data_IF_801860951993
#
_entry.id   IF_801860951993
#
_cell.length_a   1.000
_cell.length_b   1.000
_cell.length_c   1.000
_cell.angle_alpha   90.00
_cell.angle_beta   90.00
_cell.angle_gamma   90.00
#
_symmetry.space_group_name_H-M   'P 1'
#
loop_
_entity.id
_entity.type
_entity.pdbx_description
1 polymer ?
#
# COMPACT_ATOMS: atom_id res chain seq x y z
N UNK A 1 13.80 -7.79 -32.75
CA UNK A 1 13.66 -9.68 -32.11
C UNK A 1 14.54 -9.51 -31.02
N UNK A 2 13.72 -9.69 -30.19
CA UNK A 2 14.05 -9.52 -28.92
C UNK A 2 14.40 -10.66 -28.22
N UNK A 3 15.69 -11.28 -27.88
CA UNK A 3 16.07 -12.34 -27.28
C UNK A 3 15.01 -12.64 -25.57
N UNK A 4 14.27 -13.87 -25.86
CA UNK A 4 14.05 -14.30 -24.55
C UNK A 4 15.08 -14.70 -23.82
N UNK A 5 15.49 -15.00 -22.41
CA UNK A 5 16.04 -15.94 -21.60
C UNK A 5 15.50 -15.65 -19.91
N UNK A 6 15.12 -16.84 -19.39
CA UNK A 6 14.54 -17.19 -18.62
C UNK A 6 15.75 -16.65 -17.35
N UNK A 7 15.44 -16.27 -16.30
CA UNK A 7 16.03 -16.00 -15.09
C UNK A 7 15.67 -17.05 -14.18
N UNK A 8 16.13 -18.23 -14.03
CA UNK A 8 16.27 -19.44 -13.42
C UNK A 8 17.01 -18.99 -12.70
N UNK A 9 16.59 -18.30 -10.84
CA UNK A 9 17.60 -18.09 -9.92
C UNK A 9 18.17 -19.38 -9.47
N UNK A 10 19.29 -19.48 -9.16
CA UNK A 10 20.18 -20.44 -9.17
C UNK A 10 20.48 -20.96 -7.31
N UNK A 11 20.18 -21.71 -6.78
CA UNK A 11 20.36 -22.05 -5.18
C UNK A 11 21.60 -22.58 -5.28
N UNK A 12 23.10 -22.09 -4.84
CA UNK A 12 24.45 -22.64 -4.73
C UNK A 12 24.48 -22.72 -3.72
N UNK A 13 25.22 -23.88 -3.19
CA UNK A 13 25.54 -24.02 -1.81
C UNK A 13 27.19 -23.98 -1.76
N UNK A 14 27.60 -22.29 -0.72
CA UNK A 14 29.21 -22.00 -0.68
C UNK A 14 28.88 -21.23 0.56
N UNK A 15 29.00 -21.13 1.72
CA UNK A 15 30.18 -20.39 2.55
C UNK A 15 29.49 -18.95 2.63
N UNK A 16 28.58 -18.64 3.94
CA UNK A 16 29.00 -17.32 5.10
C UNK A 16 27.63 -16.11 4.61
N UNK A 17 26.36 -16.32 4.17
CA UNK A 17 25.67 -15.07 5.73
C UNK A 17 24.73 -16.00 5.57
N UNK A 18 24.05 -16.11 7.26
CA UNK A 18 23.19 -16.45 7.79
C UNK A 18 21.88 -15.00 7.31
N UNK A 19 21.00 -15.70 6.77
CA UNK A 19 19.55 -15.44 6.75
C UNK A 19 18.56 -15.82 5.80
N UNK A 20 17.58 -16.75 6.16
CA UNK A 20 16.79 -17.34 5.41
C UNK A 20 17.03 -17.87 3.35
N UNK A 21 17.62 -19.24 4.09
CA UNK A 21 16.96 -20.19 2.50
C UNK A 21 15.58 -20.47 3.05
N UNK A 22 14.68 -19.80 3.10
CA UNK A 22 13.09 -19.87 2.96
C UNK A 22 12.95 -18.29 1.74
N UNK A 23 12.54 -18.86 0.78
CA UNK A 23 12.28 -17.61 -0.30
C UNK A 23 11.73 -16.95 0.54
N UNK A 24 11.41 -15.25 -0.13
CA UNK A 24 10.72 -14.30 1.10
C UNK A 24 9.07 -15.21 0.55
N UNK A 25 8.27 -14.77 1.79
CA UNK A 25 7.10 -15.24 1.59
C UNK A 25 6.39 -14.22 0.70
N UNK A 26 5.35 -14.70 0.06
CA UNK A 26 5.22 -13.67 -1.04
C UNK A 26 4.32 -13.02 -0.45
N UNK A 27 3.72 -12.62 0.91
CA UNK A 27 2.90 -11.84 1.44
C UNK A 27 3.80 -10.28 1.18
N UNK A 28 5.28 -11.03 2.55
CA UNK A 28 6.00 -9.58 2.43
C UNK A 28 6.20 -9.00 0.91
N UNK A 29 6.89 -9.75 -0.33
CA UNK A 29 7.03 -9.20 -1.32
C UNK A 29 5.45 -7.81 -1.64
N UNK A 30 4.49 -8.68 -1.68
CA UNK A 30 3.46 -7.85 -1.47
C UNK A 30 3.42 -6.46 -0.98
N UNK A 31 3.58 -6.82 0.18
CA UNK A 31 3.51 -5.44 1.22
C UNK A 31 4.71 -4.42 1.11
N UNK A 32 5.19 -4.99 0.66
CA UNK A 32 6.86 -3.97 -0.43
C UNK A 32 6.47 -3.39 -1.33
N UNK A 33 6.08 -3.98 -2.56
CA UNK A 33 5.79 -3.40 -3.88
C UNK A 33 4.72 -2.39 -3.53
N UNK A 34 3.34 -2.70 -2.41
CA UNK A 34 2.22 -1.49 -2.18
C UNK A 34 3.22 -0.37 -1.46
N UNK A 35 4.03 -0.60 -0.17
CA UNK A 35 4.66 0.54 0.40
C UNK A 35 5.21 1.75 -0.96
N UNK A 36 6.61 0.63 -2.06
CA UNK A 36 7.22 1.38 -2.79
C UNK A 36 6.51 2.10 -3.66
N UNK A 37 5.38 1.60 -4.26
CA UNK A 37 4.63 2.35 -5.19
C UNK A 37 3.79 3.52 -4.69
N UNK A 38 3.22 3.33 -3.43
CA UNK A 38 2.85 4.29 -3.00
C UNK A 38 4.10 5.49 -2.31
N UNK A 39 5.39 5.32 -2.15
CA UNK A 39 6.28 6.05 -2.02
C UNK A 39 7.08 6.98 -3.62
N UNK A 40 6.88 5.89 -4.73
CA UNK A 40 6.53 6.70 -5.80
C UNK A 40 5.99 7.67 -6.12
N UNK A 41 4.82 7.42 -5.71
CA UNK A 41 3.71 8.34 -6.27
C UNK A 41 3.64 9.72 -5.12
N UNK A 42 3.87 9.91 -4.41
CA UNK A 42 4.17 10.67 -3.13
C UNK A 42 5.34 11.48 -3.28
N UNK A 43 6.81 10.79 -4.19
CA UNK A 43 7.40 11.83 -4.84
C UNK A 43 7.09 12.50 -5.87
N UNK A 44 6.56 11.77 -6.95
CA UNK A 44 5.91 12.40 -8.01
C UNK A 44 4.94 13.36 -8.17
N UNK A 45 4.52 13.94 -6.82
CA UNK A 45 3.77 14.92 -6.23
C UNK A 45 4.65 15.76 -5.50
N UNK A 46 6.12 15.51 -4.86
CA UNK A 46 6.48 16.46 -4.60
C UNK A 46 6.42 16.30 -2.71
N UNK A 47 5.86 15.35 -2.61
CA UNK A 47 5.92 15.33 -1.08
C UNK A 47 6.71 13.82 -0.31
N UNK A 48 7.84 14.81 0.59
CA UNK A 48 8.88 13.72 1.34
C UNK A 48 8.50 12.80 2.14
N UNK A 49 8.61 11.89 1.84
CA UNK A 49 8.19 10.49 2.78
C UNK A 49 8.73 10.33 4.30
N UNK A 50 9.50 10.79 4.36
CA UNK A 50 10.64 10.66 5.90
C UNK A 50 9.85 11.38 6.50
N UNK A 51 9.01 12.43 6.84
CA UNK A 51 8.45 13.10 7.62
C UNK A 51 7.50 11.76 8.16
N UNK A 52 7.14 12.30 9.54
CA UNK A 52 5.99 11.35 10.20
C UNK A 52 4.67 11.84 9.59
N UNK A 53 4.24 12.91 9.57
CA UNK A 53 3.03 12.99 8.86
C UNK A 53 2.78 11.97 7.60
N UNK A 54 3.61 12.37 6.84
CA UNK A 54 3.48 11.84 4.90
C UNK A 54 3.56 10.46 5.71
N UNK A 55 4.54 9.71 6.70
CA UNK A 55 4.40 8.02 7.27
C UNK A 55 2.81 7.73 7.72
N UNK A 56 2.40 8.66 8.33
CA UNK A 56 0.97 8.20 8.96
C UNK A 56 0.01 8.70 7.71
N UNK A 57 -0.09 9.45 7.08
CA UNK A 57 -1.02 9.39 5.49
C UNK A 57 -0.67 7.79 4.75
N UNK A 58 0.49 7.81 4.22
CA UNK A 58 0.83 6.84 3.92
C UNK A 58 0.17 5.48 4.44
N UNK A 59 0.45 5.34 5.52
CA UNK A 59 -0.18 3.89 6.77
C UNK A 59 -1.68 4.03 6.15
N UNK A 60 -2.37 5.49 6.21
CA UNK A 60 -3.66 5.71 6.25
C UNK A 60 -4.70 5.69 5.20
N UNK A 61 -3.75 5.48 4.24
CA UNK A 61 -4.02 5.42 2.44
C UNK A 61 -4.04 3.73 2.68
N UNK A 62 -2.98 3.03 2.87
CA UNK A 62 -3.46 1.34 2.64
C UNK A 62 -4.62 1.20 3.30
N UNK A 63 -4.70 1.57 5.23
CA UNK A 63 -5.75 1.07 5.36
C UNK A 63 -7.20 1.52 5.02
N UNK A 64 -7.36 2.77 4.30
CA UNK A 64 -8.15 2.75 3.85
C UNK A 64 -8.77 2.46 2.31
N UNK A 65 -7.92 2.30 1.95
CA UNK A 65 -7.57 1.84 0.59
C UNK A 65 -8.27 -0.09 0.86
N UNK A 66 -7.56 -0.47 1.63
CA UNK A 66 -8.79 -2.26 2.26
C UNK A 66 -10.05 -2.08 2.33
N UNK A 67 -10.90 -1.07 2.96
CA UNK A 67 -11.60 -1.31 3.74
C UNK A 67 -12.91 -0.88 2.03
N UNK A 68 -14.41 -1.09 2.91
CA UNK A 68 -15.33 -1.50 2.07
C UNK A 68 -16.34 -1.22 2.83
N UNK A 69 -17.50 -0.66 1.80
CA UNK A 69 -18.72 -0.19 2.48
C UNK A 69 -18.54 1.34 3.09
N UNK A 70 -19.48 0.95 4.25
CA UNK A 70 -19.60 2.03 5.16
C UNK A 70 -18.88 2.60 5.73
N UNK A 71 -17.56 2.17 6.16
CA UNK A 71 -16.40 1.67 6.38
C UNK A 71 -15.28 3.07 5.95
N UNK A 72 -15.21 2.31 4.68
CA UNK A 72 -14.60 3.03 3.76
C UNK A 72 -14.96 4.90 3.42
N UNK A 73 -16.58 4.46 3.50
CA UNK A 73 -16.97 6.61 3.88
C UNK A 73 -16.81 6.75 4.36
N UNK A 74 -16.40 6.26 6.11
CA UNK A 74 -16.57 6.96 7.39
C UNK A 74 -14.99 7.55 7.10
N UNK A 75 -13.74 6.56 6.99
CA UNK A 75 -12.67 6.78 6.63
C UNK A 75 -12.08 7.50 5.58
N UNK A 76 -12.58 7.62 4.57
CA UNK A 76 -12.23 8.25 3.77
C UNK A 76 -12.59 9.67 4.08
N UNK A 77 -13.86 10.27 4.97
CA UNK A 77 -14.19 11.50 5.05
C UNK A 77 -13.00 11.85 6.30
N UNK A 78 -13.10 11.23 7.51
CA UNK A 78 -11.87 11.41 8.19
C UNK A 78 -10.60 11.75 7.45
N UNK A 79 -10.04 10.90 6.88
CA UNK A 79 -8.65 10.96 5.75
C UNK A 79 -8.87 12.78 5.13
N UNK A 80 -9.90 12.82 4.71
CA UNK A 80 -10.04 14.53 3.77
C UNK A 80 -10.03 15.30 5.15
N UNK A 81 -10.45 15.42 6.30
CA UNK A 81 -10.06 16.32 7.28
C UNK A 81 -9.03 16.44 7.66
N UNK A 82 -8.33 15.33 7.60
CA UNK A 82 -7.08 14.79 7.95
C UNK A 82 -6.04 16.13 7.30
N UNK A 83 -6.50 15.75 5.91
CA UNK A 83 -5.60 16.45 5.22
C UNK A 83 -5.90 17.94 4.92
N UNK A 84 -7.40 18.39 5.28
CA UNK A 84 -7.02 19.91 5.45
C UNK A 84 -6.98 19.97 6.41
N UNK A 85 -6.63 19.75 7.77
CA UNK A 85 -5.90 20.18 8.92
C UNK A 85 -4.63 20.09 9.01
N UNK A 86 -3.84 19.24 8.56
CA UNK A 86 -3.16 19.25 8.58
C UNK A 86 -2.15 18.84 10.07
N UNK A 87 -3.29 17.86 10.44
CA UNK A 87 -3.00 17.69 11.98
C UNK A 87 -2.98 16.57 12.54
N UNK A 88 -1.65 16.34 12.99
CA UNK A 88 -1.72 14.45 13.43
C UNK A 88 -2.74 14.33 14.77
N UNK A 89 -3.65 13.42 14.44
CA UNK A 89 -4.59 12.78 15.53
C UNK A 89 -4.35 13.14 17.37
N UNK A 90 -4.75 13.49 18.16
CA UNK A 90 -4.47 13.51 19.66
C UNK A 90 -4.50 11.90 19.73
N UNK A 91 -2.90 11.94 20.66
CA UNK A 91 -2.17 10.57 20.94
C UNK A 91 -2.11 9.65 19.75
N UNK A 92 -1.52 10.15 18.84
CA UNK A 92 -0.50 9.25 17.89
C UNK A 92 0.66 8.89 18.43
N UNK A 93 0.80 7.66 18.09
CA UNK A 93 1.96 6.45 18.42
C UNK A 93 2.09 5.92 16.86
N UNK A 94 3.17 6.14 16.22
CA UNK A 94 3.57 5.46 15.32
C UNK A 94 3.34 4.11 14.82
N UNK A 95 4.16 3.30 16.04
CA UNK A 95 3.84 1.98 16.44
C UNK A 95 2.58 1.82 16.43
N UNK A 96 1.56 1.97 16.89
CA UNK A 96 0.34 2.17 17.20
C UNK A 96 -0.72 1.86 15.91
N UNK A 97 -0.08 2.69 14.95
CA UNK A 97 -0.47 2.98 13.24
C UNK A 97 0.24 1.97 13.01
N UNK A 98 1.53 1.59 12.81
CA UNK A 98 2.29 0.63 12.00
C UNK A 98 1.10 -0.76 12.43
N UNK A 99 0.89 -1.48 13.59
CA UNK A 99 0.47 -2.02 13.73
C UNK A 99 -1.15 -2.52 13.61
N UNK A 100 -2.04 -1.31 13.44
CA UNK A 100 -3.21 -1.70 13.18
C UNK A 100 -3.43 -1.52 11.33
N UNK A 101 -2.40 -0.91 11.37
CA UNK A 101 -2.30 -1.37 9.24
C UNK A 101 -1.68 -2.39 9.44
N UNK A 102 -0.84 -3.02 9.56
CA UNK A 102 0.13 -4.44 9.43
C UNK A 102 -1.12 -5.14 9.53
N UNK A 103 -2.17 -5.17 10.79
CA UNK A 103 -2.95 -6.15 11.47
C UNK A 103 -4.03 -6.43 10.17
N UNK A 104 -4.76 -5.26 9.77
CA UNK A 104 -5.66 -5.01 8.66
C UNK A 104 -5.17 -5.44 7.26
N UNK A 105 -3.65 -4.88 7.23
CA UNK A 105 -3.12 -5.44 5.73
C UNK A 105 -3.02 -7.13 5.74
N UNK A 106 -2.12 -7.55 6.66
CA UNK A 106 -1.87 -9.33 6.48
C UNK A 106 -3.27 -9.54 6.75
N UNK A 107 -4.56 -9.43 7.59
CA UNK A 107 -5.36 -9.84 7.75
C UNK A 107 -6.24 -9.99 6.00
N UNK A 108 -6.30 -8.59 5.61
CA UNK A 108 -6.81 -8.93 3.75
C UNK A 108 -5.42 -10.00 3.22
N UNK A 109 -5.02 -9.98 3.24
CA UNK A 109 -3.61 -10.31 2.55
C UNK A 109 -3.43 -12.10 2.64
N UNK A 110 -4.02 -12.71 3.95
CA UNK A 110 -4.28 -13.88 4.17
C UNK A 110 -5.27 -14.43 3.67
N UNK A 111 -6.56 -13.32 3.71
CA UNK A 111 -7.92 -14.12 3.04
C UNK A 111 -7.92 -14.31 1.30
N UNK A 112 -6.96 -13.25 0.64
CA UNK A 112 -6.66 -13.25 -0.67
C UNK A 112 -5.69 -14.52 -1.05
N UNK A 113 -5.20 -14.90 0.00
CA UNK A 113 -4.28 -16.16 -0.28
C UNK A 113 -4.87 -17.12 0.34
N UNK A 114 -6.02 -17.37 0.86
CA UNK A 114 -6.69 -18.47 1.76
C UNK A 114 -7.65 -18.66 -0.15
N UNK A 115 -8.26 -17.62 -0.46
CA UNK A 115 -9.49 -17.38 -1.76
C UNK A 115 -8.36 -17.88 -3.00
N UNK A 116 -7.26 -17.74 -3.22
CA UNK A 116 -6.22 -18.62 -4.06
C UNK A 116 -5.84 -19.51 -3.96
N UNK A 117 -6.04 -20.04 -2.63
CA UNK A 117 -5.82 -21.49 -2.79
C UNK A 117 -7.09 -22.62 -2.73
N UNK A 118 -8.44 -21.76 -2.46
CA UNK A 118 -9.99 -22.87 -2.74
C UNK A 118 -9.72 -22.84 -4.64
N UNK A 119 -9.47 -23.95 -5.50
CA UNK A 119 -9.72 -23.93 -6.46
C UNK A 119 -11.14 -23.86 -7.10
N UNK A 120 -12.12 -23.68 -6.36
CA UNK A 120 -13.48 -23.97 -6.78
C UNK A 120 -14.09 -22.67 -7.47
N UNK A 121 -12.87 -21.64 -7.35
CA UNK A 121 -13.76 -20.20 -8.62
C UNK A 121 -12.61 -20.15 -9.57
N UNK A 122 -12.41 -21.63 -10.11
CA UNK A 122 -11.57 -21.14 -11.49
C UNK A 122 -12.17 -21.28 -12.62
N UNK A 123 -13.61 -21.05 -12.55
CA UNK A 123 -14.40 -20.26 -14.37
C UNK A 123 -14.15 -18.47 -14.91
N UNK A 124 -13.88 -18.21 -13.06
CA UNK A 124 -13.83 -16.65 -13.79
C UNK A 124 -13.21 -15.55 -12.91
N UNK A 125 -12.68 -15.86 -12.47
CA UNK A 125 -11.38 -15.54 -11.07
C UNK A 125 -10.30 -15.48 -11.05
N UNK A 126 -9.42 -15.22 -12.46
CA UNK A 126 -8.18 -16.04 -12.47
C UNK A 126 -7.13 -14.79 -12.23
N UNK A 127 -7.42 -13.31 -11.96
CA UNK A 127 -6.24 -12.22 -11.79
C UNK A 127 -6.84 -11.17 -10.38
N UNK A 128 -7.09 -12.43 -9.16
CA UNK A 128 -7.91 -11.21 -8.37
C UNK A 128 -6.52 -10.56 -7.51
N UNK A 129 -5.12 -10.84 -7.36
CA UNK A 129 -3.87 -9.93 -6.82
C UNK A 129 -3.52 -8.87 -7.81
N UNK A 130 -3.88 -8.96 -9.29
CA UNK A 130 -3.52 -7.36 -9.78
C UNK A 130 -4.79 -6.65 -9.31
N UNK A 131 -6.32 -7.36 -9.56
CA UNK A 131 -7.07 -6.38 -9.72
C UNK A 131 -7.15 -5.36 -8.06
N UNK A 132 -6.92 -5.82 -6.82
CA UNK A 132 -6.36 -5.87 -5.69
C UNK A 132 -5.29 -4.46 -5.69
N UNK A 133 -4.15 -4.45 -6.20
CA UNK A 133 -3.41 -3.59 -6.12
C UNK A 133 -3.63 -2.26 -7.21
N UNK A 134 -4.06 -2.58 -8.54
CA UNK A 134 -4.97 -1.80 -8.66
C UNK A 134 -6.01 -0.57 -8.39
N UNK A 135 -6.56 -1.15 -7.48
CA UNK A 135 -7.88 -0.20 -6.72
C UNK A 135 -6.98 0.59 -5.59
N UNK A 136 -5.77 -0.52 -5.17
CA UNK A 136 -5.28 0.16 -3.50
C UNK A 136 -4.02 1.53 -4.61
N UNK A 137 -3.74 1.29 -5.41
CA UNK A 137 -3.07 2.69 -6.25
C UNK A 137 -4.00 3.21 -6.66
N UNK A 138 -5.63 3.39 -7.42
CA UNK A 138 -5.82 4.21 -8.00
C UNK A 138 -6.58 4.71 -7.01
N UNK A 139 -6.81 4.34 -5.49
CA UNK A 139 -7.23 5.31 -4.32
C UNK A 139 -6.18 6.49 -4.16
N UNK A 140 -5.11 5.68 -4.27
CA UNK A 140 -3.83 6.76 -3.80
C UNK A 140 -3.85 7.91 -4.47
N UNK A 141 -3.52 7.38 -6.01
CA UNK A 141 -3.14 8.65 -6.86
C UNK A 141 -4.25 9.73 -6.83
N UNK A 142 -5.67 9.40 -6.52
CA UNK A 142 -6.58 9.82 -6.63
C UNK A 142 -6.53 11.17 -5.13
N UNK A 143 -6.48 10.44 -4.02
CA UNK A 143 -5.69 11.17 -2.87
C UNK A 143 -4.76 12.20 -2.95
N UNK A 144 -3.70 11.78 -3.73
CA UNK A 144 -2.26 12.79 -3.94
C UNK A 144 -2.42 14.06 -4.90
N UNK A 145 -3.50 13.46 -5.61
CA UNK A 145 -3.83 14.48 -6.83
C UNK A 145 -4.93 15.39 -6.29
N UNK A 146 -5.74 15.21 -5.37
CA UNK A 146 -6.75 15.75 -4.81
C UNK A 146 -5.83 16.80 -3.82
N UNK A 147 -4.63 16.39 -3.06
CA UNK A 147 -3.91 17.03 -1.94
C UNK A 147 -3.27 18.35 -2.69
N UNK A 148 -2.70 17.74 -3.96
CA UNK A 148 -1.42 18.66 -4.79
C UNK A 148 -2.39 19.96 -5.44
N UNK A 149 -4.06 19.79 -5.94
CA UNK A 149 -4.64 20.24 -6.43
C UNK A 149 -5.06 21.87 -5.03
N UNK A 150 -5.36 21.11 -4.04
CA UNK A 150 -5.71 21.99 -2.78
C UNK A 150 -4.62 22.66 -2.47
N UNK A 151 -3.27 22.17 -2.50
CA UNK A 151 -2.14 23.09 -2.46
C UNK A 151 -2.01 24.04 -3.13
N UNK A 152 -2.29 23.49 -4.74
CA UNK A 152 -2.58 24.80 -5.69
C UNK A 152 -2.88 26.06 -5.43
N UNK A 153 -4.76 24.93 -5.08
CA UNK A 153 -5.45 26.97 -5.13
C UNK A 153 -5.23 26.88 -3.45
N UNK A 154 -4.82 27.05 -2.48
CA UNK A 154 -4.28 27.44 -1.55
C UNK A 154 -3.03 28.67 -1.82
N UNK A 155 -2.03 28.20 -2.81
CA UNK A 155 -1.19 29.77 -3.41
C UNK A 155 -1.92 30.21 -4.31
N UNK A 156 -2.90 29.77 -5.30
CA UNK A 156 -3.42 30.85 -5.99
C UNK A 156 -4.25 31.74 -5.63
N UNK A 157 -4.38 31.49 -4.14
CA UNK A 157 -5.43 32.60 -3.69
C UNK A 157 -4.74 33.81 -2.88
N UNK A 158 -4.46 35.16 -3.69
CA UNK A 158 -4.78 36.51 -2.95
C UNK A 158 -4.56 36.75 -1.71
#
# INVERSE_FOLDING_TARGET
MYPCSRSSFVYSRGGGLGVLGIGLPDIPLFTGMILKSIYEVALHYGYAYDTEEERYFILKLIQVSLLYGEELVQENQKTDLFMEMKKLPEGYDMKKQVKDTSSMLSGELLYMKFLQGIPVVGAAGGIYDTVYLQRIMKYVKIKYQKRFLLDKTRKCLP
#
